data_IF_602050271953
#
_entry.id   IF_602050271953
#
_cell.length_a   1.000
_cell.length_b   1.000
_cell.length_c   1.000
_cell.angle_alpha   90.00
_cell.angle_beta   90.00
_cell.angle_gamma   90.00
#
_symmetry.space_group_name_H-M   'P 1'
#
loop_
_entity.id
_entity.type
_entity.pdbx_description
1 polymer ?
#
# COMPACT_ATOMS: atom_id res chain seq x y z
N UNK A 1 -76.03 -6.02 -33.53
CA UNK A 1 -77.29 -5.66 -32.70
C UNK A 1 -77.53 -6.39 -31.99
N UNK A 2 -77.96 -6.35 -30.73
CA UNK A 2 -76.70 -6.42 -29.74
C UNK A 2 -77.21 -7.40 -28.29
N UNK A 3 -76.63 -7.53 -27.46
CA UNK A 3 -77.01 -8.68 -26.27
C UNK A 3 -75.83 -8.23 -25.33
N UNK A 4 -75.30 -7.03 -24.66
CA UNK A 4 -74.02 -6.74 -23.59
C UNK A 4 -74.80 -7.59 -21.87
N UNK A 5 -73.83 -7.58 -21.25
CA UNK A 5 -74.60 -7.61 -19.81
C UNK A 5 -73.58 -8.51 -18.87
N UNK A 6 -73.26 -7.70 -18.10
CA UNK A 6 -73.06 -7.84 -16.56
C UNK A 6 -71.33 -8.63 -16.11
N UNK A 7 -70.49 -7.83 -15.18
CA UNK A 7 -69.64 -7.88 -14.13
C UNK A 7 -70.50 -7.84 -13.22
N UNK A 8 -70.16 -8.53 -12.18
CA UNK A 8 -70.00 -8.25 -10.72
C UNK A 8 -69.31 -9.61 -9.91
N UNK A 9 -69.11 -9.37 -9.04
CA UNK A 9 -68.33 -9.96 -8.41
C UNK A 9 -68.86 -9.59 -6.57
N UNK A 10 -68.92 -10.72 -6.05
CA UNK A 10 -69.08 -10.79 -4.41
C UNK A 10 -69.08 -12.31 -4.28
N UNK A 11 -68.15 -12.56 -3.13
CA UNK A 11 -68.45 -13.13 -1.83
C UNK A 11 -68.29 -14.71 -1.49
N UNK A 12 -67.56 -14.97 -0.48
CA UNK A 12 -67.49 -16.08 0.53
C UNK A 12 -65.77 -16.37 0.91
N UNK A 13 -65.56 -16.78 2.69
CA UNK A 13 -65.52 -15.56 3.98
C UNK A 13 -64.14 -16.47 4.56
N UNK A 14 -63.80 -16.18 5.05
CA UNK A 14 -62.82 -16.49 6.10
C UNK A 14 -62.33 -17.63 6.75
N UNK A 15 -60.65 -17.63 6.48
CA UNK A 15 -60.40 -18.40 7.65
C UNK A 15 -58.87 -17.87 7.96
N UNK A 16 -58.78 -17.02 9.47
CA UNK A 16 -57.30 -16.85 10.47
C UNK A 16 -57.86 -18.33 11.34
N UNK A 17 -56.83 -18.74 12.06
CA UNK A 17 -56.47 -18.14 12.90
C UNK A 17 -54.75 -18.28 13.68
N UNK A 18 -54.78 -17.05 14.26
CA UNK A 18 -53.58 -16.70 14.81
C UNK A 18 -53.83 -16.49 16.26
N UNK A 19 -53.53 -17.21 17.10
CA UNK A 19 -53.27 -16.82 18.58
C UNK A 19 -52.63 -17.62 19.33
N UNK A 20 -51.53 -18.23 19.95
CA UNK A 20 -51.05 -18.66 21.35
C UNK A 20 -50.48 -17.94 22.41
N UNK A 21 -50.83 -17.03 23.30
CA UNK A 21 -50.45 -16.50 24.13
C UNK A 21 -49.55 -17.30 25.08
N UNK A 22 -48.75 -17.34 26.36
CA UNK A 22 -47.94 -17.15 27.21
C UNK A 22 -46.78 -16.76 27.68
N UNK A 23 -46.44 -16.75 28.98
CA UNK A 23 -45.85 -15.19 29.87
C UNK A 23 -44.87 -15.90 30.28
N UNK A 24 -44.09 -14.62 30.92
CA UNK A 24 -43.69 -14.25 32.16
C UNK A 24 -41.93 -13.71 32.03
N UNK A 25 -42.22 -12.53 32.72
CA UNK A 25 -41.18 -11.94 33.00
C UNK A 25 -40.40 -12.03 34.57
N UNK A 26 -39.23 -12.33 35.15
CA UNK A 26 -38.41 -10.30 35.23
C UNK A 26 -36.92 -10.32 35.91
N UNK A 27 -36.40 -9.16 35.94
CA UNK A 27 -35.43 -8.42 36.32
C UNK A 27 -33.96 -8.94 36.54
N UNK A 28 -33.54 -8.05 36.47
CA UNK A 28 -32.40 -7.21 36.88
C UNK A 28 -31.60 -6.35 36.50
N UNK A 29 -31.89 -4.84 36.40
CA UNK A 29 -31.20 -4.01 37.35
C UNK A 29 -29.93 -3.71 37.67
N UNK A 30 -29.12 -2.65 36.96
CA UNK A 30 -28.24 -1.66 37.68
C UNK A 30 -28.03 -0.24 37.23
N UNK A 31 -27.67 0.38 38.07
CA UNK A 31 -28.01 1.54 38.29
C UNK A 31 -26.96 2.81 37.84
N UNK A 32 -26.92 3.92 37.83
CA UNK A 32 -26.02 4.86 37.51
C UNK A 32 -25.47 5.25 38.60
N UNK A 33 -24.60 6.75 38.57
CA UNK A 33 -23.87 7.49 39.68
C UNK A 33 -22.58 6.60 40.41
N UNK A 34 -21.53 6.95 40.69
CA UNK A 34 -21.05 8.41 40.56
C UNK A 34 -19.57 8.43 41.30
N UNK A 35 -18.37 9.55 40.99
CA UNK A 35 -17.24 10.04 41.85
C UNK A 35 -16.35 8.97 42.75
N UNK A 36 -15.15 10.05 42.76
CA UNK A 36 -13.61 10.32 43.94
C UNK A 36 -13.49 8.66 44.23
N UNK A 37 -12.16 8.73 45.20
CA UNK A 37 -11.46 10.10 45.07
C UNK A 37 -10.54 8.87 45.97
N UNK A 38 -8.95 9.19 46.13
CA UNK A 38 -7.90 9.20 47.20
C UNK A 38 -7.68 8.09 47.62
N UNK A 39 -6.08 8.00 47.41
CA UNK A 39 -5.00 7.39 48.69
C UNK A 39 -5.31 6.74 49.46
N UNK A 40 -4.25 6.00 49.28
CA UNK A 40 -2.98 5.63 50.60
C UNK A 40 -1.88 5.21 50.43
N UNK A 41 -0.56 5.33 50.11
CA UNK A 41 0.01 5.43 51.18
C UNK A 41 0.88 4.20 51.62
N UNK A 42 1.92 3.47 51.61
CA UNK A 42 2.86 4.29 52.65
C UNK A 42 4.32 3.07 52.01
N UNK A 43 5.77 3.92 52.22
CA UNK A 43 6.14 4.45 53.81
C UNK A 43 7.48 4.40 53.00
N UNK A 44 8.71 5.50 52.97
CA UNK A 44 9.28 5.79 54.51
C UNK A 44 10.66 5.63 53.87
N UNK A 45 11.93 5.84 54.69
CA UNK A 45 12.22 7.00 55.13
C UNK A 45 13.46 7.33 55.34
N UNK A 46 13.39 8.86 55.08
CA UNK A 46 14.56 9.87 55.83
C UNK A 46 16.47 9.65 55.60
N UNK A 47 16.89 10.23 55.43
CA UNK A 47 17.30 11.74 56.37
C UNK A 47 18.34 13.08 55.85
N UNK A 48 17.80 14.15 56.25
CA UNK A 48 18.40 15.66 56.50
C UNK A 48 19.83 15.98 56.09
N UNK A 49 20.02 16.71 55.70
CA UNK A 49 20.61 17.79 56.40
C UNK A 49 21.86 18.66 56.00
N UNK A 50 21.42 20.06 54.97
CA UNK A 50 22.41 20.89 56.02
C UNK A 50 23.52 21.08 54.97
N UNK A 51 23.37 22.80 54.16
CA UNK A 51 24.53 23.70 54.59
C UNK A 51 25.16 23.77 53.40
N UNK A 52 25.22 25.04 52.42
CA UNK A 52 25.86 26.54 52.59
C UNK A 52 27.35 26.32 52.30
N UNK A 53 28.12 27.10 51.10
CA UNK A 53 28.86 28.20 50.97
C UNK A 53 30.18 27.51 50.67
N UNK A 54 31.21 29.10 50.39
CA UNK A 54 31.74 28.67 48.90
C UNK A 54 33.54 28.86 48.74
N UNK A 55 34.01 29.09 47.26
CA UNK A 55 34.91 29.81 46.59
C UNK A 55 35.82 28.97 46.90
N UNK A 56 37.30 28.91 46.42
CA UNK A 56 37.55 30.61 45.50
C UNK A 56 38.66 30.10 43.82
N UNK A 57 38.73 31.23 43.56
CA UNK A 57 38.65 31.73 42.25
C UNK A 57 40.26 32.24 42.39
N UNK A 58 41.42 31.87 41.63
CA UNK A 58 42.54 32.80 41.34
C UNK A 58 43.97 31.91 40.81
N UNK A 59 44.42 31.81 39.45
CA UNK A 59 45.69 33.00 39.19
C UNK A 59 45.36 33.03 37.66
N UNK A 60 46.34 33.91 37.38
CA UNK A 60 46.80 34.71 36.21
C UNK A 60 48.24 34.35 35.74
N UNK A 61 48.00 34.17 34.07
CA UNK A 61 49.15 33.62 33.24
C UNK A 61 48.98 34.86 31.91
N UNK A 62 49.65 36.06 32.06
CA UNK A 62 50.16 36.75 31.09
C UNK A 62 50.83 35.99 29.76
N UNK A 63 50.96 36.52 28.49
CA UNK A 63 51.55 35.80 27.16
C UNK A 63 51.13 36.51 26.57
N UNK A 64 51.44 37.80 25.81
CA UNK A 64 51.27 38.72 24.14
C UNK A 64 51.43 37.99 23.22
N UNK A 65 50.67 37.78 22.51
CA UNK A 65 51.47 37.10 20.83
C UNK A 65 50.42 37.53 19.47
N UNK A 66 50.53 38.78 19.17
CA UNK A 66 49.67 38.94 18.00
C UNK A 66 49.89 37.87 16.67
N UNK A 67 49.02 37.84 15.68
CA UNK A 67 48.76 37.20 14.94
C UNK A 67 47.77 36.85 13.84
N UNK A 68 47.65 38.18 13.26
CA UNK A 68 46.22 37.87 12.31
C UNK A 68 45.91 36.26 11.60
N UNK A 69 44.43 36.20 12.04
CA UNK A 69 43.97 34.81 11.32
C UNK A 69 43.18 35.41 10.30
N UNK A 70 43.00 35.55 8.83
CA UNK A 70 41.55 35.53 8.12
C UNK A 70 41.56 34.36 7.75
N UNK A 71 40.42 33.78 7.98
CA UNK A 71 40.13 32.42 7.05
C UNK A 71 39.48 31.32 7.86
N UNK A 72 38.13 31.64 7.94
CA UNK A 72 37.42 30.24 8.63
C UNK A 72 37.39 29.73 7.55
N UNK A 73 38.37 28.93 6.96
CA UNK A 73 37.46 27.60 6.26
C UNK A 73 36.95 26.70 7.36
N UNK A 74 35.91 26.14 7.53
CA UNK A 74 35.30 25.32 8.03
C UNK A 74 36.03 24.17 7.43
N UNK A 75 37.33 23.72 8.08
CA UNK A 75 37.54 22.08 7.72
C UNK A 75 36.62 21.27 7.69
N UNK A 76 36.07 20.63 6.54
CA UNK A 76 34.86 19.64 7.04
C UNK A 76 36.18 18.56 7.53
N UNK A 77 36.10 18.29 9.05
CA UNK A 77 36.83 17.39 9.21
C UNK A 77 36.37 15.72 8.69
N UNK A 78 37.32 15.11 8.40
CA UNK A 78 37.62 14.14 7.63
C UNK A 78 37.33 13.03 9.00
N UNK A 79 36.41 12.67 9.60
CA UNK A 79 36.25 11.86 10.04
C UNK A 79 36.01 10.30 9.55
N UNK A 80 37.40 10.23 9.45
CA UNK A 80 37.58 8.56 9.08
C UNK A 80 37.89 8.23 8.05
N UNK A 81 38.04 8.84 6.89
CA UNK A 81 38.89 8.71 5.43
C UNK A 81 37.70 8.00 4.40
N UNK A 82 36.13 8.17 5.09
CA UNK A 82 35.19 8.17 4.21
C UNK A 82 34.63 8.92 2.96
N UNK A 83 35.19 9.40 1.50
CA UNK A 83 34.69 10.45 0.87
C UNK A 83 33.66 10.52 0.95
N UNK A 84 32.74 11.32 1.71
CA UNK A 84 31.29 11.98 1.48
C UNK A 84 30.59 12.52 0.14
N UNK A 85 29.50 12.57 -0.44
CA UNK A 85 29.37 12.49 -2.04
C UNK A 85 29.50 14.11 -1.48
N UNK A 86 29.66 14.81 -2.79
CA UNK A 86 29.95 16.17 -2.89
C UNK A 86 29.12 16.88 -2.79
N UNK A 87 27.87 16.71 -3.12
CA UNK A 87 26.49 17.65 -2.89
C UNK A 87 25.72 17.08 -1.81
N UNK A 88 26.55 16.41 -0.90
CA UNK A 88 25.72 16.01 0.58
C UNK A 88 25.60 17.13 1.38
N UNK A 89 24.39 17.57 2.11
CA UNK A 89 24.12 18.49 2.76
C UNK A 89 23.73 18.16 4.00
N UNK A 90 23.97 18.36 5.38
CA UNK A 90 23.90 17.51 6.67
C UNK A 90 22.44 18.84 6.63
N UNK A 91 20.89 17.88 6.41
CA UNK A 91 19.84 18.65 7.10
C UNK A 91 19.80 18.39 8.51
N UNK A 92 18.98 19.30 9.35
CA UNK A 92 18.61 18.84 10.77
C UNK A 92 16.88 17.82 10.05
N UNK A 93 16.77 17.23 11.44
CA UNK A 93 15.94 15.99 11.01
C UNK A 93 14.73 16.29 10.79
N UNK A 94 14.42 17.59 11.36
CA UNK A 94 12.63 18.16 10.73
C UNK A 94 12.78 18.18 9.21
N UNK A 95 13.85 18.95 8.47
CA UNK A 95 13.64 19.57 7.88
C UNK A 95 13.73 18.41 6.17
N UNK A 96 14.45 17.57 6.79
CA UNK A 96 14.14 16.17 6.40
C UNK A 96 12.99 15.12 6.20
N UNK A 97 11.90 15.43 7.32
CA UNK A 97 11.10 14.83 7.18
C UNK A 97 9.96 15.78 6.25
N UNK A 98 10.14 17.07 6.38
CA UNK A 98 9.31 17.82 5.69
C UNK A 98 9.70 17.37 4.59
N UNK A 99 11.04 17.00 4.03
CA UNK A 99 11.33 16.74 2.87
C UNK A 99 10.23 15.77 2.00
N UNK A 100 10.35 14.85 2.75
CA UNK A 100 9.69 13.28 2.17
C UNK A 100 8.44 13.62 2.30
N UNK A 101 7.79 14.34 3.21
CA UNK A 101 6.11 14.50 3.27
C UNK A 101 5.53 15.48 2.31
N UNK A 102 6.17 16.31 1.43
CA UNK A 102 6.25 17.25 0.40
C UNK A 102 6.42 17.02 -0.67
N UNK A 103 7.41 15.81 -0.97
CA UNK A 103 7.41 15.05 -1.88
C UNK A 103 6.66 13.79 -2.30
N UNK A 104 5.98 13.26 -0.78
CA UNK A 104 4.88 12.26 -1.10
C UNK A 104 3.63 13.01 -1.31
N UNK A 105 3.33 14.53 -1.20
CA UNK A 105 1.87 15.18 -1.48
C UNK A 105 2.12 15.68 -2.95
N UNK A 106 3.05 15.78 -3.46
CA UNK A 106 3.32 15.33 -4.91
C UNK A 106 2.97 14.22 -5.63
N UNK A 107 3.62 13.12 -4.87
CA UNK A 107 3.28 11.67 -5.87
C UNK A 107 1.31 11.84 -5.27
N UNK A 108 0.98 12.01 -4.55
CA UNK A 108 -0.50 11.79 -4.17
C UNK A 108 -1.42 12.58 -5.38
N UNK A 109 -1.50 13.79 -5.41
CA UNK A 109 -1.92 15.02 -5.58
C UNK A 109 -1.71 14.57 -7.77
N UNK A 110 0.05 14.19 -7.83
CA UNK A 110 -0.29 13.94 -9.12
C UNK A 110 -1.29 12.24 -9.51
N UNK A 111 -1.10 11.55 -8.65
CA UNK A 111 -2.07 10.38 -8.65
C UNK A 111 -3.63 10.65 -8.41
N UNK A 112 -3.93 11.52 -7.88
CA UNK A 112 -5.24 12.41 -7.39
C UNK A 112 -5.55 12.68 -9.27
N UNK A 113 -4.74 13.54 -9.45
CA UNK A 113 -5.51 14.02 -11.00
C UNK A 113 -5.37 13.07 -12.07
N UNK A 114 -4.13 11.75 -11.78
CA UNK A 114 -3.96 10.89 -13.22
C UNK A 114 -5.79 9.90 -12.54
N UNK A 115 -6.34 9.69 -11.57
CA UNK A 115 -7.51 9.41 -11.14
C UNK A 115 -8.64 10.13 -12.12
N UNK A 116 -8.30 11.91 -11.70
CA UNK A 116 -9.12 12.20 -12.20
C UNK A 116 -9.51 12.40 -13.65
N UNK A 117 -8.60 12.18 -14.46
CA UNK A 117 -8.42 11.65 -15.63
C UNK A 117 -8.96 10.37 -16.36
N UNK A 118 -8.65 9.55 -15.26
CA UNK A 118 -9.35 7.97 -15.36
C UNK A 118 -10.98 8.26 -15.70
N UNK A 119 -11.42 8.83 -14.28
CA UNK A 119 -13.18 8.73 -14.75
C UNK A 119 -13.65 9.32 -15.83
N UNK A 120 -12.96 9.51 -16.87
CA UNK A 120 -13.35 10.21 -18.08
C UNK A 120 -14.15 9.08 -18.69
N UNK A 121 -13.17 8.13 -18.34
CA UNK A 121 -13.10 7.00 -19.19
C UNK A 121 -13.26 5.52 -18.64
N UNK A 122 -13.81 5.76 -17.16
CA UNK A 122 -13.76 4.23 -16.02
C UNK A 122 -15.25 4.04 -16.74
N UNK A 123 -16.13 4.23 -17.30
CA UNK A 123 -17.47 2.98 -17.62
C UNK A 123 -16.50 2.01 -18.93
N UNK A 124 -16.57 2.42 -20.02
CA UNK A 124 -15.48 1.83 -20.64
C UNK A 124 -14.47 1.00 -20.31
N UNK A 125 -13.64 1.36 -19.53
CA UNK A 125 -12.62 0.92 -18.92
C UNK A 125 -13.39 -0.98 -18.01
N UNK A 126 -14.48 -0.68 -17.18
CA UNK A 126 -15.65 -1.17 -16.67
C UNK A 126 -16.39 -2.44 -17.89
N UNK A 127 -16.63 -2.25 -19.16
CA UNK A 127 -17.29 -2.85 -19.99
C UNK A 127 -16.10 -3.54 -20.45
N UNK A 128 -14.52 -3.22 -21.00
CA UNK A 128 -13.49 -3.84 -21.54
C UNK A 128 -13.86 -5.13 -20.51
N UNK A 129 -13.45 -4.70 -19.13
CA UNK A 129 -12.56 -5.50 -18.21
C UNK A 129 -13.89 -6.50 -18.10
N UNK A 130 -15.33 -6.15 -17.48
CA UNK A 130 -16.02 -7.08 -17.62
C UNK A 130 -16.21 -8.06 -18.62
N UNK A 131 -16.64 -7.86 -19.44
CA UNK A 131 -16.60 -8.53 -21.12
C UNK A 131 -16.08 -9.30 -21.19
N UNK A 132 -14.56 -9.65 -20.64
CA UNK A 132 -13.67 -10.27 -20.95
C UNK A 132 -13.32 -11.21 -20.01
N UNK A 133 -12.89 -10.12 -18.87
CA UNK A 133 -12.53 -11.12 -17.38
C UNK A 133 -12.88 -12.48 -16.83
N UNK A 134 -14.86 -11.74 -17.25
CA UNK A 134 -15.31 -13.09 -16.19
C UNK A 134 -15.78 -14.16 -17.05
N UNK A 135 -15.09 -15.27 -17.27
CA UNK A 135 -15.84 -16.51 -17.89
C UNK A 135 -17.41 -16.44 -17.62
N UNK A 136 -17.89 -16.32 -18.95
CA UNK A 136 -20.01 -16.58 -19.36
C UNK A 136 -20.67 -15.18 -18.43
N UNK A 137 -20.13 -13.93 -18.76
CA UNK A 137 -20.92 -12.84 -18.25
C UNK A 137 -22.35 -13.11 -19.39
N UNK A 138 -23.19 -14.26 -18.90
CA UNK A 138 -24.67 -13.89 -19.64
C UNK A 138 -25.24 -13.16 -19.93
N UNK A 139 -25.06 -11.73 -19.24
CA UNK A 139 -25.12 -10.63 -18.89
C UNK A 139 -24.09 -9.62 -19.46
N UNK A 140 -24.14 -8.83 -21.10
CA UNK A 140 -23.86 -7.46 -20.81
C UNK A 140 -23.49 -6.52 -19.61
N UNK A 141 -24.40 -7.22 -18.77
CA UNK A 141 -24.66 -5.68 -17.52
C UNK A 141 -24.42 -6.41 -16.34
N UNK A 142 -23.70 -5.71 -15.58
CA UNK A 142 -23.08 -6.10 -14.14
C UNK A 142 -24.39 -6.11 -13.64
N UNK A 143 -24.19 -6.99 -12.01
CA UNK A 143 -25.23 -6.82 -11.31
C UNK A 143 -25.24 -5.59 -10.22
N UNK A 144 -26.33 -5.01 -10.09
CA UNK A 144 -25.66 -3.82 -8.90
C UNK A 144 -26.67 -4.42 -7.39
N UNK A 145 -26.18 -3.96 -6.47
CA UNK A 145 -26.44 -4.65 -5.06
C UNK A 145 -26.87 -3.20 -3.98
N UNK A 146 -25.91 -2.04 -4.42
CA UNK A 146 -26.38 -0.43 -3.96
C UNK A 146 -26.58 0.39 -4.97
N UNK A 147 -27.05 1.58 -4.92
CA UNK A 147 -27.49 2.42 -5.02
C UNK A 147 -25.92 3.67 -5.68
N UNK A 148 -24.72 3.09 -5.11
CA UNK A 148 -23.72 4.15 -5.10
C UNK A 148 -22.15 3.57 -5.66
N UNK A 149 -22.76 1.48 -5.93
CA UNK A 149 -21.73 0.94 -6.42
C UNK A 149 -21.52 0.92 -8.05
N UNK A 150 -21.78 1.80 -8.69
CA UNK A 150 -21.46 1.80 -10.22
C UNK A 150 -20.35 3.19 -9.82
N UNK A 151 -20.84 4.36 -9.13
CA UNK A 151 -19.66 5.15 -8.83
C UNK A 151 -18.84 4.81 -7.87
N UNK A 152 -18.80 4.30 -7.00
CA UNK A 152 -17.31 3.59 -6.78
C UNK A 152 -16.97 2.94 -6.91
N UNK A 153 -17.35 1.99 -8.35
CA UNK A 153 -16.12 1.51 -9.02
C UNK A 153 -15.63 2.00 -10.35
N UNK A 154 -16.19 3.05 -10.57
CA UNK A 154 -15.52 4.16 -11.27
C UNK A 154 -14.27 4.94 -10.76
N UNK A 155 -14.45 4.98 -9.74
CA UNK A 155 -13.40 5.59 -9.26
C UNK A 155 -12.64 4.56 -8.67
N UNK A 156 -12.65 3.63 -8.40
CA UNK A 156 -11.71 2.16 -7.92
C UNK A 156 -10.92 2.15 -9.55
N UNK A 157 -11.45 1.87 -10.61
CA UNK A 157 -11.00 1.60 -11.32
C UNK A 157 -10.46 2.91 -12.07
N UNK A 158 -10.98 3.96 -12.03
CA UNK A 158 -9.65 5.25 -12.15
C UNK A 158 -8.83 5.54 -12.05
N UNK A 159 -8.46 4.46 -10.49
CA UNK A 159 -7.15 4.91 -9.62
C UNK A 159 -6.18 3.83 -10.03
N UNK A 160 -6.50 2.85 -10.79
CA UNK A 160 -5.46 2.13 -11.67
C UNK A 160 -4.58 3.00 -12.62
N UNK A 161 -4.86 4.26 -13.57
CA UNK A 161 -4.69 4.74 -14.18
C UNK A 161 -3.89 5.77 -13.60
N UNK A 162 -4.55 6.48 -12.26
CA UNK A 162 -3.86 7.13 -10.94
C UNK A 162 -2.51 6.67 -10.50
N UNK A 163 -2.54 5.14 -10.19
CA UNK A 163 -1.50 4.75 -9.58
C UNK A 163 -0.41 4.36 -10.97
N UNK A 164 -0.87 4.32 -12.41
CA UNK A 164 0.31 4.11 -12.92
C UNK A 164 0.83 5.22 -13.68
N UNK A 165 0.43 6.54 -12.91
CA UNK A 165 0.57 7.79 -13.19
C UNK A 165 1.50 8.46 -12.20
N UNK A 166 1.17 7.96 -11.02
CA UNK A 166 1.84 7.98 -10.21
C UNK A 166 3.21 7.66 -9.66
N UNK A 167 3.10 6.56 -9.97
CA UNK A 167 4.44 5.66 -10.00
C UNK A 167 5.38 5.56 -9.99
N UNK A 168 5.56 6.07 -11.86
CA UNK A 168 7.20 7.10 -12.40
C UNK A 168 7.30 8.23 -11.48
N UNK A 169 6.47 8.99 -10.68
CA UNK A 169 6.67 10.19 -10.25
C UNK A 169 7.15 10.11 -8.88
N UNK A 170 6.32 8.79 -8.09
CA UNK A 170 7.09 8.36 -7.19
C UNK A 170 8.38 7.53 -7.07
N UNK A 171 9.11 6.89 -7.95
CA UNK A 171 10.41 6.58 -8.11
C UNK A 171 11.24 7.78 -8.25
N UNK A 172 10.58 8.79 -9.13
CA UNK A 172 11.41 10.08 -9.46
C UNK A 172 11.38 11.19 -8.45
N UNK A 173 10.47 10.98 -7.52
CA UNK A 173 10.41 11.67 -6.56
C UNK A 173 11.35 10.97 -5.26
N UNK A 174 11.40 9.64 -4.93
CA UNK A 174 12.08 9.05 -4.33
C UNK A 174 14.03 9.57 -5.37
N UNK A 175 14.02 9.49 -6.23
CA UNK A 175 15.43 10.03 -6.49
C UNK A 175 15.48 11.26 -5.63
N UNK A 176 14.89 12.00 -6.02
CA UNK A 176 15.61 13.45 -5.88
C UNK A 176 15.62 13.68 -3.57
N UNK A 177 14.77 13.03 -3.29
CA UNK A 177 15.08 12.82 -1.52
C UNK A 177 16.44 11.86 -1.48
N UNK A 178 16.79 11.30 -2.28
CA UNK A 178 18.15 10.39 -1.71
C UNK A 178 19.33 11.01 -3.14
N UNK A 179 19.36 11.64 -3.77
CA UNK A 179 20.26 12.24 -4.78
C UNK A 179 21.20 13.12 -4.07
N UNK A 180 21.47 13.71 -2.58
CA UNK A 180 22.40 14.12 -2.25
C UNK A 180 23.25 13.49 -1.45
N UNK A 181 23.13 12.16 -0.91
CA UNK A 181 23.21 11.06 -0.83
C UNK A 181 23.90 9.96 -1.42
N UNK A 182 23.37 10.67 -2.78
CA UNK A 182 23.68 9.67 -4.15
C UNK A 182 25.59 10.00 -4.74
N UNK A 183 26.31 9.27 -5.30
CA UNK A 183 27.47 9.56 -6.23
C UNK A 183 27.00 10.00 -7.46
N UNK A 184 27.26 10.41 -8.27
CA UNK A 184 27.07 11.21 -9.52
C UNK A 184 27.07 10.31 -10.46
N UNK A 185 27.58 8.88 -10.15
CA UNK A 185 27.80 7.98 -10.98
C UNK A 185 26.15 6.81 -10.88
N UNK A 186 26.05 6.86 -9.94
CA UNK A 186 24.48 6.27 -9.67
C UNK A 186 23.27 7.13 -10.08
N UNK A 187 23.46 8.35 -9.69
CA UNK A 187 22.21 9.32 -10.44
C UNK A 187 21.22 9.06 -11.83
N UNK A 188 22.62 8.41 -12.55
CA UNK A 188 21.92 7.39 -14.18
C UNK A 188 20.99 6.67 -13.99
N UNK A 189 21.83 5.61 -13.08
CA UNK A 189 20.83 4.65 -13.09
C UNK A 189 19.76 4.40 -12.07
N UNK A 190 19.48 5.36 -11.03
CA UNK A 190 18.72 6.00 -10.83
C UNK A 190 17.11 6.37 -11.94
N UNK A 191 18.07 7.38 -12.33
CA UNK A 191 16.80 7.98 -13.62
C UNK A 191 16.75 7.15 -14.39
N UNK A 192 17.03 5.91 -15.11
CA UNK A 192 17.02 5.19 -16.17
C UNK A 192 15.76 4.14 -15.20
N UNK A 193 15.46 4.32 -14.06
CA UNK A 193 14.85 3.38 -13.38
C UNK A 193 13.38 3.60 -13.63
N UNK A 194 13.13 5.69 -13.69
CA UNK A 194 11.64 6.25 -13.45
C UNK A 194 11.26 5.70 -15.15
N UNK A 195 11.51 5.75 -16.17
CA UNK A 195 10.29 4.87 -17.68
C UNK A 195 10.53 3.29 -17.29
N UNK A 196 11.34 2.69 -17.08
CA UNK A 196 11.32 1.50 -16.71
C UNK A 196 10.09 0.46 -15.53
N UNK A 197 9.77 2.21 -14.45
CA UNK A 197 8.81 1.65 -13.76
C UNK A 197 7.43 1.60 -14.30
N UNK A 198 7.13 2.69 -15.15
CA UNK A 198 5.60 2.27 -15.81
C UNK A 198 5.52 1.54 -16.73
N UNK A 199 6.53 0.97 -17.47
CA UNK A 199 7.18 -0.40 -18.28
C UNK A 199 6.48 -1.47 -17.42
N UNK A 200 7.42 -1.67 -16.46
CA UNK A 200 7.12 -3.33 -15.30
C UNK A 200 5.46 -2.72 -15.22
N UNK A 201 5.34 -1.59 -14.41
CA UNK A 201 3.59 -1.55 -13.74
C UNK A 201 2.88 -1.57 -15.01
N UNK A 202 2.64 -1.54 -16.11
CA UNK A 202 1.56 -1.97 -17.11
C UNK A 202 2.33 -3.53 -17.84
N UNK A 203 3.31 -3.90 -17.34
CA UNK A 203 3.33 -5.63 -17.72
C UNK A 203 2.75 -6.11 -16.30
N UNK A 204 3.22 -5.76 -15.35
CA UNK A 204 1.98 -6.26 -14.02
C UNK A 204 0.60 -6.03 -14.21
N UNK A 205 0.27 -5.39 -14.84
CA UNK A 205 -1.16 -4.96 -14.71
C UNK A 205 -2.13 -5.90 -15.62
N UNK A 206 -1.19 -5.91 -17.24
CA UNK A 206 -1.26 -6.74 -18.06
C UNK A 206 -1.78 -8.12 -18.05
N UNK A 207 -0.49 -8.74 -17.31
CA UNK A 207 0.08 -9.49 -16.45
C UNK A 207 -1.34 -10.57 -15.36
N UNK A 208 -1.33 -9.33 -14.73
CA UNK A 208 -3.37 -9.91 -13.78
C UNK A 208 -4.02 -9.61 -14.74
N UNK A 209 -4.70 -8.89 -15.77
CA UNK A 209 -5.76 -8.96 -16.72
C UNK A 209 -5.94 -10.16 -17.69
N UNK A 210 -4.51 -10.65 -18.17
CA UNK A 210 -4.83 -11.53 -18.81
C UNK A 210 -4.31 -13.23 -18.34
N UNK A 211 -3.42 -12.88 -17.36
CA UNK A 211 -2.93 -14.53 -17.18
C UNK A 211 -3.69 -14.50 -15.38
N UNK A 212 -3.63 -13.84 -14.71
CA UNK A 212 -4.22 -14.45 -13.08
C UNK A 212 -5.47 -14.24 -12.92
N UNK A 213 -6.10 -13.44 -13.64
CA UNK A 213 -7.74 -13.19 -13.57
C UNK A 213 -8.44 -14.22 -14.73
N UNK A 214 -8.32 -14.60 -15.72
CA UNK A 214 -8.74 -16.11 -15.93
C UNK A 214 -8.55 -17.28 -15.08
N UNK A 215 -7.53 -17.40 -14.80
CA UNK A 215 -7.06 -18.65 -13.76
C UNK A 215 -8.21 -18.66 -12.39
N UNK A 216 -8.27 -17.46 -11.79
CA UNK A 216 -8.85 -16.85 -10.47
C UNK A 216 -10.62 -17.67 -11.05
N UNK A 217 -10.87 -16.66 -11.77
CA UNK A 217 -12.86 -17.00 -12.63
C UNK A 217 -12.79 -18.02 -12.91
N UNK A 218 -11.79 -19.16 -13.73
CA UNK A 218 -12.21 -20.07 -13.96
C UNK A 218 -12.32 -21.08 -12.79
N UNK A 219 -11.05 -21.25 -11.51
CA UNK A 219 -11.36 -21.61 -10.91
C UNK A 219 -12.37 -21.83 -10.13
N UNK A 220 -12.63 -20.37 -9.97
CA UNK A 220 -13.90 -19.91 -8.63
C UNK A 220 -15.23 -20.99 -9.66
N UNK A 221 -15.11 -20.44 -11.43
CA UNK A 221 -16.68 -21.39 -11.47
C UNK A 221 -16.00 -23.01 -11.45
N UNK A 222 -15.31 -23.38 -11.32
CA UNK A 222 -14.98 -24.69 -10.94
C UNK A 222 -15.42 -25.37 -9.73
N UNK A 223 -14.97 -24.25 -8.51
CA UNK A 223 -15.19 -25.01 -7.39
C UNK A 223 -16.80 -24.93 -7.03
N UNK A 224 -17.66 -23.61 -7.63
CA UNK A 224 -19.09 -23.63 -7.27
C UNK A 224 -19.99 -24.63 -7.94
N UNK A 225 -19.25 -25.42 -9.14
CA UNK A 225 -19.95 -25.90 -10.05
C UNK A 225 -21.59 -26.47 -9.83
N UNK A 226 -20.64 -27.52 -8.54
CA UNK A 226 -22.03 -28.42 -8.48
C UNK A 226 -22.39 -28.10 -6.97
N UNK A 227 -22.53 -26.97 -6.40
CA UNK A 227 -23.21 -26.88 -5.01
C UNK A 227 -23.78 -25.26 -5.23
N UNK A 228 -23.75 -24.60 -6.23
CA UNK A 228 -24.48 -23.02 -6.36
C UNK A 228 -24.31 -22.41 -7.77
N UNK A 229 -25.13 -22.12 -8.48
CA UNK A 229 -25.47 -20.95 -9.61
C UNK A 229 -24.46 -19.31 -8.75
N UNK A 230 -23.80 -19.61 -9.75
CA UNK A 230 -23.12 -18.46 -9.77
C UNK A 230 -23.21 -16.95 -10.30
N UNK A 231 -23.59 -15.87 -9.40
CA UNK A 231 -24.04 -14.29 -9.60
C UNK A 231 -22.98 -13.68 -9.17
N UNK A 232 -22.08 -12.57 -10.47
CA UNK A 232 -21.37 -11.96 -10.26
C UNK A 232 -21.59 -10.72 -9.63
N UNK A 233 -21.16 -10.03 -8.57
CA UNK A 233 -21.68 -8.03 -8.42
C UNK A 233 -20.91 -7.19 -8.67
N UNK A 234 -20.97 -6.87 -9.27
CA UNK A 234 -20.22 -5.22 -9.83
C UNK A 234 -19.05 -4.97 -8.73
N UNK A 235 -19.59 -4.65 -7.36
CA UNK A 235 -18.66 -4.21 -6.58
C UNK A 235 -17.63 -4.87 -5.65
N UNK A 236 -17.83 -6.04 -5.39
CA UNK A 236 -17.07 -7.05 -5.46
C UNK A 236 -16.47 -7.99 -5.53
N UNK A 237 -17.07 -7.93 -7.18
CA UNK A 237 -15.71 -8.75 -8.83
C UNK A 237 -14.74 -7.28 -8.84
N UNK A 238 -15.21 -6.28 -8.94
CA UNK A 238 -14.13 -4.65 -8.93
C UNK A 238 -13.17 -4.92 -8.15
N UNK A 239 -13.54 -5.06 -6.83
CA UNK A 239 -12.89 -4.93 -5.58
C UNK A 239 -11.79 -5.93 -5.80
N UNK A 240 -11.59 -7.45 -6.17
CA UNK A 240 -11.27 -8.08 -6.23
C UNK A 240 -10.13 -7.77 -7.38
N UNK A 241 -10.47 -7.83 -8.79
CA UNK A 241 -9.96 -7.11 -9.78
C UNK A 241 -8.99 -6.18 -9.09
N UNK A 242 -9.72 -5.16 -9.16
CA UNK A 242 -8.68 -3.96 -8.67
C UNK A 242 -7.31 -3.64 -8.32
N UNK A 243 -8.15 -4.54 -6.70
CA UNK A 243 -7.05 -4.77 -5.69
C UNK A 243 -5.56 -5.98 -6.27
N UNK A 244 -6.57 -6.79 -6.77
CA UNK A 244 -5.18 -7.72 -7.50
C UNK A 244 -5.08 -7.21 -8.27
N UNK A 245 -5.35 -6.33 -9.72
CA UNK A 245 -4.59 -5.83 -10.84
C UNK A 245 -3.27 -4.25 -9.76
N UNK A 246 -3.86 -3.68 -8.76
CA UNK A 246 -3.12 -2.49 -8.34
C UNK A 246 -2.05 -3.49 -7.39
N UNK A 247 -2.17 -4.73 -7.01
CA UNK A 247 -1.11 -5.32 -6.09
C UNK A 247 -0.12 -5.93 -6.60
N UNK A 248 -0.60 -6.51 -7.94
CA UNK A 248 0.60 -7.39 -9.54
C UNK A 248 1.59 -6.49 -9.95
N UNK A 249 0.66 -4.59 -9.80
CA UNK A 249 1.36 -3.48 -10.44
C UNK A 249 2.95 -3.04 -9.94
N UNK A 250 2.61 -3.55 -8.33
CA UNK A 250 3.68 -3.23 -7.59
C UNK A 250 4.60 -3.98 -7.50
N UNK A 251 4.06 -5.49 -7.39
CA UNK A 251 4.68 -6.54 -7.48
C UNK A 251 5.88 -6.51 -8.20
N UNK A 252 5.48 -6.15 -9.75
CA UNK A 252 6.12 -6.19 -10.94
C UNK A 252 7.62 -5.07 -10.93
N UNK A 253 7.18 -4.56 -9.84
CA UNK A 253 8.55 -3.25 -9.31
C UNK A 253 9.66 -4.13 -8.27
N UNK A 254 9.49 -5.07 -7.81
CA UNK A 254 10.35 -5.90 -7.72
C UNK A 254 11.93 -6.34 -8.06
N UNK A 255 11.94 -6.82 -9.58
CA UNK A 255 13.17 -6.81 -10.01
C UNK A 255 13.85 -4.89 -10.40
N UNK A 256 12.73 -4.09 -10.59
CA UNK A 256 13.38 -2.89 -10.93
C UNK A 256 14.29 -2.43 -9.80
N UNK A 257 13.73 -2.69 -8.52
CA UNK A 257 14.32 -2.27 -6.83
C UNK A 257 15.32 -3.14 -6.45
N UNK A 258 15.81 -4.51 -6.89
CA UNK A 258 16.44 -5.70 -6.92
C UNK A 258 17.48 -4.99 -7.80
N UNK A 259 17.37 -4.49 -9.07
CA UNK A 259 18.34 -4.09 -9.71
C UNK A 259 18.97 -2.63 -9.52
N UNK A 260 18.37 -1.60 -8.64
CA UNK A 260 18.44 -0.51 -8.26
C UNK A 260 19.19 -0.64 -7.07
N UNK A 261 19.40 -1.68 -6.07
CA UNK A 261 19.64 -2.12 -4.93
C UNK A 261 21.07 -2.93 -5.16
N UNK A 262 21.10 -3.72 -6.26
CA UNK A 262 22.84 -3.67 -6.68
C UNK A 262 23.41 -2.99 -7.42
N UNK A 263 22.71 -2.14 -8.04
CA UNK A 263 23.94 -1.15 -8.87
C UNK A 263 24.24 0.08 -8.02
N UNK A 264 23.60 0.27 -6.87
CA UNK A 264 23.96 1.60 -5.89
C UNK A 264 25.23 0.47 -4.93
N UNK A 265 25.16 -0.19 -4.88
CA UNK A 265 25.98 -1.59 -4.06
C UNK A 265 25.50 -1.15 -2.66
N UNK A 266 23.77 -0.70 -2.34
CA UNK A 266 23.11 -1.63 -1.41
C UNK A 266 23.26 -3.27 -0.93
N UNK A 267 23.46 -3.88 -1.98
CA UNK A 267 23.54 -5.52 -1.71
C UNK A 267 24.29 -6.07 -2.51
N UNK A 268 24.21 -7.17 -2.79
CA UNK A 268 24.92 -8.11 -3.73
C UNK A 268 24.21 -8.94 -4.24
N UNK A 269 24.29 -9.51 -5.32
CA UNK A 269 23.49 -10.42 -5.93
C UNK A 269 23.83 -11.78 -5.04
N UNK A 270 25.41 -12.13 -4.29
CA UNK A 270 25.44 -13.21 -3.44
C UNK A 270 24.86 -12.98 -2.24
N UNK A 271 24.89 -11.62 -2.18
CA UNK A 271 24.22 -11.95 -0.52
C UNK A 271 22.46 -11.88 -0.90
N UNK A 272 21.84 -11.73 -1.73
CA UNK A 272 20.49 -12.14 -2.00
C UNK A 272 19.91 -13.56 -2.18
N UNK A 273 21.28 -14.13 -2.87
CA UNK A 273 20.82 -15.55 -3.22
C UNK A 273 21.41 -16.35 -2.12
N UNK A 274 21.98 -15.91 -1.34
CA UNK A 274 22.45 -16.73 0.35
C UNK A 274 20.90 -16.44 1.24
N UNK A 275 20.37 -15.66 0.92
CA UNK A 275 18.60 -15.29 1.53
C UNK A 275 17.79 -15.19 1.36
N UNK A 276 17.64 -16.38 -0.40
CA UNK A 276 16.45 -16.46 -0.97
C UNK A 276 15.04 -17.33 -0.07
N UNK A 277 15.20 -18.12 1.15
CA UNK A 277 14.82 -18.85 1.58
C UNK A 277 13.68 -17.55 2.55
N UNK A 278 14.19 -16.22 2.86
CA UNK A 278 13.87 -15.79 3.38
C UNK A 278 12.74 -14.39 2.59
N UNK A 279 13.31 -14.47 1.74
CA UNK A 279 12.41 -13.53 0.53
C UNK A 279 11.27 -14.67 0.11
N UNK A 280 11.35 -15.26 -0.19
CA UNK A 280 10.35 -16.71 -0.85
C UNK A 280 9.09 -16.90 0.35
N UNK A 281 9.63 -16.55 2.11
CA UNK A 281 8.59 -16.64 2.72
C UNK A 281 8.42 -15.47 2.88
N UNK A 282 8.61 -14.38 2.97
CA UNK A 282 8.63 -12.77 2.85
C UNK A 282 7.33 -12.38 1.68
N UNK A 283 7.76 -12.85 0.61
CA UNK A 283 6.77 -12.97 -0.13
C UNK A 283 5.70 -13.98 0.14
N UNK A 284 5.59 -14.95 0.16
CA UNK A 284 4.24 -15.77 1.10
C UNK A 284 3.38 -14.68 2.08
N UNK A 285 4.53 -14.48 2.99
CA UNK A 285 3.62 -14.03 3.87
C UNK A 285 2.95 -12.54 3.61
N UNK A 286 3.29 -11.59 2.55
CA UNK A 286 3.31 -10.32 2.35
C UNK A 286 1.69 -10.79 0.88
N UNK A 287 2.04 -12.02 -0.17
CA UNK A 287 1.06 -12.28 -0.54
C UNK A 287 -0.46 -12.94 -0.07
N UNK A 288 -0.30 -13.50 1.11
CA UNK A 288 -1.71 -13.72 1.61
C UNK A 288 -2.38 -12.76 2.90
N UNK A 289 -1.28 -11.78 3.09
CA UNK A 289 -2.01 -10.84 3.86
C UNK A 289 -2.80 -10.09 3.15
N UNK A 290 -1.90 -9.53 1.95
CA UNK A 290 -2.90 -8.61 0.77
C UNK A 290 -3.66 -9.16 -0.25
N UNK A 291 -3.56 -10.46 -0.47
CA UNK A 291 -4.52 -11.20 -0.92
C UNK A 291 -5.58 -12.23 0.05
N UNK A 292 -6.77 -11.27 0.62
CA UNK A 292 -7.15 -12.42 1.40
C UNK A 292 -8.17 -13.05 0.96
N UNK A 293 -8.31 -14.14 0.37
CA UNK A 293 -8.64 -15.04 -0.17
C UNK A 293 -8.66 -16.63 0.47
N UNK A 294 -9.98 -16.95 1.36
CA UNK A 294 -10.14 -17.91 1.84
C UNK A 294 -9.59 -19.48 1.37
N UNK A 295 -9.96 -19.92 -0.30
CA UNK A 295 -9.17 -20.49 -0.71
C UNK A 295 -7.20 -20.64 -1.13
N UNK A 296 -6.65 -19.14 -0.95
CA UNK A 296 -5.21 -19.21 -0.80
C UNK A 296 -4.69 -19.06 -2.42
N UNK A 297 -5.66 -19.30 -3.62
CA UNK A 297 -5.68 -19.71 -4.82
C UNK A 297 -4.88 -18.17 -5.50
N UNK A 298 -5.22 -17.23 -5.24
CA UNK A 298 -4.90 -15.80 -5.74
C UNK A 298 -3.62 -15.49 -4.91
N UNK A 299 -3.45 -15.95 -3.51
CA UNK A 299 -2.34 -15.71 -2.74
C UNK A 299 -1.24 -16.35 -3.38
N UNK A 300 -1.80 -17.67 -3.44
CA UNK A 300 -0.62 -18.50 -4.28
C UNK A 300 -0.32 -18.18 -5.57
N UNK A 301 -0.68 -18.18 -6.25
CA UNK A 301 -0.34 -17.17 -7.87
C UNK A 301 0.17 -15.98 -7.42
N UNK A 302 0.35 -14.94 -6.70
CA UNK A 302 1.16 -13.85 -6.39
C UNK A 302 2.14 -14.17 -5.81
N UNK A 303 2.16 -15.24 -4.98
CA UNK A 303 3.67 -16.04 -4.16
C UNK A 303 4.42 -16.02 -5.54
N UNK A 304 3.95 -17.03 -6.48
CA UNK A 304 4.65 -17.50 -6.95
C UNK A 304 5.10 -16.55 -8.34
N UNK A 305 4.25 -15.63 -8.32
CA UNK A 305 4.80 -14.77 -9.30
C UNK A 305 5.97 -13.73 -8.81
N UNK A 306 6.23 -13.12 -7.28
CA UNK A 306 6.82 -12.32 -6.72
C UNK A 306 8.12 -13.18 -6.63
N UNK A 307 7.97 -14.60 -6.45
CA UNK A 307 9.38 -15.49 -6.56
C UNK A 307 10.11 -15.76 -7.97
N UNK A 308 9.02 -15.87 -9.06
CA UNK A 308 9.83 -15.72 -10.49
C UNK A 308 10.17 -14.55 -10.40
N UNK A 309 9.89 -13.21 -10.41
CA UNK A 309 10.09 -12.28 -10.83
C UNK A 309 11.79 -12.24 -9.75
N UNK A 310 11.69 -12.12 -8.55
CA UNK A 310 12.98 -12.35 -8.12
C UNK A 310 14.33 -12.97 -8.34
N UNK A 311 13.39 -14.38 -9.07
CA UNK A 311 14.79 -15.45 -9.39
C UNK A 311 15.21 -14.71 -10.71
N UNK A 312 13.87 -14.65 -11.75
CA UNK A 312 14.37 -14.00 -13.26
C UNK A 312 15.36 -12.67 -13.14
N UNK A 313 15.33 -11.86 -12.13
CA UNK A 313 16.39 -10.49 -11.96
C UNK A 313 17.84 -11.01 -11.24
N UNK A 314 17.65 -12.19 -10.35
CA UNK A 314 19.28 -12.75 -10.21
C UNK A 314 19.47 -13.35 -11.31
N UNK A 315 19.21 -13.86 -11.80
CA UNK A 315 19.14 -14.60 -13.13
C UNK A 315 19.86 -13.81 -13.94
N UNK A 316 19.38 -12.69 -14.20
CA UNK A 316 19.64 -11.34 -15.07
C UNK A 316 21.04 -10.65 -14.67
N UNK A 317 21.17 -10.93 -13.42
CA UNK A 317 22.18 -10.24 -12.80
C UNK A 317 23.51 -11.17 -13.13
N UNK A 318 23.52 -12.51 -12.84
CA UNK A 318 24.21 -13.04 -13.10
C UNK A 318 25.27 -13.07 -14.46
N UNK A 319 24.10 -12.97 -15.51
CA UNK A 319 24.27 -12.54 -16.70
C UNK A 319 24.86 -11.91 -17.38
N UNK A 320 24.39 -10.32 -16.67
CA UNK A 320 25.26 -9.55 -17.35
C UNK A 320 26.56 -9.12 -15.79
N UNK A 321 26.99 -9.87 -14.96
CA UNK A 321 28.45 -10.10 -14.47
C UNK A 321 28.83 -8.87 -13.39
N UNK A 322 27.45 -8.36 -12.68
CA UNK A 322 27.22 -8.43 -11.82
C UNK A 322 27.24 -8.45 -10.60
N UNK A 323 27.85 -8.95 -9.61
CA UNK A 323 28.38 -9.70 -8.54
C UNK A 323 27.81 -9.39 -7.57
#
# INVERSE_FOLDING_TARGET
>A
MPGEGGLTFEGSPEREPASRENPAKPAADEPTESSESDARTNGGSATAGGTSAPVPSASVGTGTGTGTDPGTGTDSDEIGGISTPPDDEEMPLADHVEEMISRLAIVVLVGAGGTAIGLLWATGAIDIIWGRAIPQAEAWRPHLYGPLELWLTRIKVASLLGIMIALPVFVYETYLFMRPGLYPHERKYYLAAVPTSVILAGIGMLFSYLLVLPVLFEYFSYYSRESAAIKYALGTTFDLIITLTAFLAIVFQIPLFIMLAVMMGVTTRQWLADKRLYFWVAFAGLAFTFTIDPSGMAAGLVAITMIVLYEGTLLILKWTGVD
#
